data_IF_665644512986
#
_entry.id   IF_665644512986
#
_cell.length_a   1.000
_cell.length_b   1.000
_cell.length_c   1.000
_cell.angle_alpha   90.00
_cell.angle_beta   90.00
_cell.angle_gamma   90.00
#
_symmetry.space_group_name_H-M   'P 1'
#
loop_
_entity.id
_entity.type
_entity.pdbx_description
1 polymer ?
#
# COMPACT_ATOMS: atom_id res chain seq x y z
N UNK A 1 -133.39 3.42 -61.53
CA UNK A 1 -131.92 2.54 -61.41
C UNK A 1 -131.79 1.61 -62.05
N UNK A 2 -130.79 1.18 -63.08
CA UNK A 2 -130.87 0.18 -64.20
C UNK A 2 -130.20 -1.04 -63.17
N UNK A 3 -130.80 -2.44 -63.46
CA UNK A 3 -130.68 -3.10 -63.48
C UNK A 3 -129.13 -4.02 -63.19
N UNK A 4 -128.10 -3.61 -64.28
CA UNK A 4 -126.91 -3.75 -64.53
C UNK A 4 -126.15 -2.61 -63.40
N UNK A 5 -127.05 -1.93 -62.81
CA UNK A 5 -125.80 -1.15 -61.74
C UNK A 5 -126.30 -1.85 -60.40
N UNK A 6 -127.05 -2.16 -59.93
CA UNK A 6 -127.59 -3.29 -58.61
C UNK A 6 -126.69 -4.41 -58.72
N UNK A 7 -126.49 -5.20 -60.25
CA UNK A 7 -125.67 -6.41 -60.20
C UNK A 7 -124.38 -6.10 -59.90
N UNK A 8 -123.81 -5.08 -60.29
CA UNK A 8 -122.15 -4.53 -59.93
C UNK A 8 -122.20 -4.25 -58.50
N UNK A 9 -123.59 -3.69 -58.06
CA UNK A 9 -123.10 -3.42 -56.75
C UNK A 9 -123.14 -4.92 -56.10
N UNK A 10 -124.09 -5.85 -55.95
CA UNK A 10 -123.68 -7.20 -55.39
C UNK A 10 -122.97 -7.57 -55.49
N UNK A 11 -122.14 -7.43 -56.55
CA UNK A 11 -120.33 -8.22 -56.91
C UNK A 11 -119.37 -7.25 -56.10
N UNK A 12 -119.65 -6.28 -55.52
CA UNK A 12 -118.62 -5.52 -54.85
C UNK A 12 -118.92 -5.68 -53.21
N UNK A 13 -120.44 -5.69 -52.94
CA UNK A 13 -120.09 -6.44 -51.86
C UNK A 13 -120.11 -7.90 -51.12
N UNK A 14 -120.23 -9.12 -52.39
CA UNK A 14 -119.59 -10.38 -52.18
C UNK A 14 -118.12 -10.46 -52.03
N UNK A 15 -117.54 -9.25 -52.60
CA UNK A 15 -115.97 -9.43 -52.74
C UNK A 15 -115.23 -8.55 -51.25
N UNK A 16 -116.25 -7.41 -51.38
CA UNK A 16 -115.94 -6.91 -49.89
C UNK A 16 -116.23 -7.87 -48.69
N UNK A 17 -117.06 -8.45 -48.70
CA UNK A 17 -117.81 -9.54 -47.81
C UNK A 17 -116.45 -10.98 -47.73
N UNK A 18 -115.82 -11.41 -48.58
CA UNK A 18 -114.80 -12.28 -49.18
C UNK A 18 -113.89 -11.92 -48.10
N UNK A 19 -113.01 -10.40 -48.93
CA UNK A 19 -112.31 -9.73 -47.96
C UNK A 19 -112.23 -9.44 -47.13
N UNK A 20 -113.63 -9.18 -46.27
CA UNK A 20 -113.62 -8.87 -44.68
C UNK A 20 -113.16 -10.52 -44.24
N UNK A 21 -113.46 -12.03 -44.83
CA UNK A 21 -113.51 -12.50 -43.83
C UNK A 21 -112.30 -13.12 -44.12
N UNK A 22 -111.41 -13.27 -45.08
CA UNK A 22 -110.19 -13.56 -44.88
C UNK A 22 -109.01 -12.78 -44.64
N UNK A 23 -109.48 -11.74 -44.10
CA UNK A 23 -108.73 -10.55 -43.31
C UNK A 23 -109.05 -11.29 -41.74
N UNK A 24 -110.44 -11.10 -41.34
CA UNK A 24 -110.80 -11.32 -40.41
C UNK A 24 -109.88 -13.08 -39.82
N UNK A 25 -109.97 -13.96 -40.51
CA UNK A 25 -109.27 -15.26 -40.69
C UNK A 25 -108.06 -14.97 -40.54
N UNK A 26 -107.14 -14.06 -41.08
CA UNK A 26 -105.45 -13.94 -41.05
C UNK A 26 -105.23 -13.38 -39.88
N UNK A 27 -105.97 -12.44 -39.45
CA UNK A 27 -106.01 -11.49 -37.71
C UNK A 27 -106.05 -12.51 -36.64
N UNK A 28 -107.46 -13.44 -36.71
CA UNK A 28 -107.72 -14.22 -35.86
C UNK A 28 -106.33 -15.71 -35.68
N UNK A 29 -105.90 -15.62 -36.94
CA UNK A 29 -104.67 -17.08 -36.83
C UNK A 29 -103.56 -16.42 -36.38
N UNK A 30 -103.18 -15.14 -36.97
CA UNK A 30 -101.94 -14.45 -36.39
C UNK A 30 -102.24 -14.39 -35.30
N UNK A 31 -103.07 -14.01 -34.12
CA UNK A 31 -103.18 -13.61 -32.54
C UNK A 31 -103.50 -15.06 -31.90
N UNK A 32 -103.63 -16.10 -33.10
CA UNK A 32 -103.89 -17.35 -32.19
C UNK A 32 -104.96 -17.18 -31.69
N UNK A 33 -106.48 -16.94 -31.96
CA UNK A 33 -107.78 -17.09 -31.31
C UNK A 33 -108.19 -18.01 -32.14
N UNK A 34 -109.46 -18.17 -32.03
CA UNK A 34 -110.67 -19.38 -32.33
C UNK A 34 -111.28 -18.84 -33.91
N UNK A 35 -111.38 -19.76 -34.11
CA UNK A 35 -112.04 -19.28 -35.62
C UNK A 35 -113.71 -18.69 -35.47
N UNK A 36 -113.71 -19.54 -33.91
CA UNK A 36 -115.54 -18.30 -33.93
C UNK A 36 -115.19 -17.51 -32.56
N UNK A 37 -114.12 -16.65 -33.08
CA UNK A 37 -113.64 -15.16 -31.74
C UNK A 37 -115.21 -14.41 -32.09
N UNK A 38 -115.59 -13.46 -31.40
CA UNK A 38 -116.23 -11.87 -31.09
C UNK A 38 -115.37 -10.96 -31.89
N UNK A 39 -116.21 -10.30 -33.05
CA UNK A 39 -115.43 -8.77 -33.15
C UNK A 39 -115.07 -8.23 -31.95
N UNK A 40 -115.38 -8.31 -30.71
CA UNK A 40 -114.95 -7.89 -29.84
C UNK A 40 -113.55 -8.26 -29.14
N UNK A 41 -113.51 -9.71 -29.37
CA UNK A 41 -112.38 -10.62 -28.77
C UNK A 41 -111.10 -10.13 -29.84
N UNK A 42 -111.12 -10.03 -31.08
CA UNK A 42 -110.36 -9.99 -32.35
C UNK A 42 -109.81 -8.34 -31.58
N UNK A 43 -110.73 -7.58 -31.47
CA UNK A 43 -110.29 -6.06 -31.45
C UNK A 43 -109.66 -5.93 -29.82
N UNK A 44 -109.88 -6.50 -29.12
CA UNK A 44 -109.16 -6.56 -27.80
C UNK A 44 -107.93 -7.22 -27.96
N UNK A 45 -107.82 -8.37 -28.26
CA UNK A 45 -106.63 -9.08 -28.65
C UNK A 45 -105.55 -8.12 -29.62
N UNK A 46 -106.33 -7.55 -30.54
CA UNK A 46 -105.51 -6.65 -31.75
C UNK A 46 -105.10 -5.22 -30.76
N UNK A 47 -105.76 -4.96 -29.99
CA UNK A 47 -105.38 -4.01 -29.19
C UNK A 47 -104.20 -4.21 -28.26
N UNK A 48 -104.13 -5.17 -27.63
CA UNK A 48 -103.22 -5.91 -26.46
C UNK A 48 -101.79 -6.22 -27.35
N UNK A 49 -101.69 -6.43 -28.56
CA UNK A 49 -100.57 -6.96 -29.51
C UNK A 49 -100.21 -5.54 -30.06
N UNK A 50 -100.89 -4.97 -30.50
CA UNK A 50 -100.15 -3.68 -31.08
C UNK A 50 -99.92 -2.93 -29.42
N UNK A 51 -100.26 -3.13 -28.06
CA UNK A 51 -99.90 -2.10 -26.69
C UNK A 51 -98.12 -3.21 -26.56
N UNK A 52 -98.44 -4.68 -26.68
CA UNK A 52 -97.06 -5.05 -26.52
C UNK A 52 -96.03 -5.12 -27.16
N UNK A 53 -96.07 -4.72 -28.96
CA UNK A 53 -95.63 -3.92 -29.85
C UNK A 53 -94.70 -3.07 -29.36
N UNK A 54 -95.46 -1.99 -29.09
CA UNK A 54 -95.34 -0.82 -28.52
C UNK A 54 -94.36 -0.56 -27.03
N UNK A 55 -94.64 -1.40 -26.54
CA UNK A 55 -93.66 -1.75 -25.03
C UNK A 55 -92.71 -2.59 -25.05
N UNK A 56 -92.51 -3.42 -26.46
CA UNK A 56 -91.51 -4.31 -26.97
C UNK A 56 -90.58 -3.25 -27.47
N UNK A 57 -90.76 -2.18 -27.91
CA UNK A 57 -90.27 -0.92 -29.23
C UNK A 57 -89.46 -0.35 -27.88
N UNK A 58 -90.37 0.52 -27.07
CA UNK A 58 -89.70 1.34 -25.92
C UNK A 58 -88.49 0.47 -25.28
N UNK A 59 -89.24 -0.70 -25.13
CA UNK A 59 -88.13 -1.69 -24.29
C UNK A 59 -86.07 -1.49 -24.77
N UNK A 60 -86.71 -2.40 -26.61
CA UNK A 60 -85.70 -2.50 -27.20
C UNK A 60 -84.82 -0.70 -27.37
N UNK A 61 -85.46 0.09 -27.50
CA UNK A 61 -84.58 1.39 -27.37
C UNK A 61 -84.11 1.76 -26.03
N UNK A 62 -84.67 1.38 -25.23
CA UNK A 62 -84.00 1.98 -24.01
C UNK A 62 -82.89 0.68 -23.65
N UNK A 63 -83.21 -0.73 -23.32
CA UNK A 63 -81.95 -1.28 -23.38
C UNK A 63 -81.35 -0.70 -24.15
N UNK A 64 -80.84 -0.49 -25.95
CA UNK A 64 -80.02 0.00 -26.50
C UNK A 64 -79.58 1.08 -26.07
N UNK A 65 -80.14 2.06 -25.53
CA UNK A 65 -79.30 3.17 -24.57
C UNK A 65 -78.95 3.31 -24.01
N UNK A 66 -79.01 2.28 -23.03
CA UNK A 66 -78.32 2.18 -21.29
C UNK A 66 -77.03 0.75 -22.35
N UNK A 67 -77.15 -0.46 -23.00
CA UNK A 67 -76.08 -0.45 -23.69
C UNK A 67 -74.99 0.26 -24.18
N UNK A 68 -75.44 1.48 -24.78
CA UNK A 68 -74.58 2.42 -25.47
C UNK A 68 -74.04 2.94 -24.56
N UNK A 69 -74.26 3.32 -23.32
CA UNK A 69 -73.97 4.25 -21.87
C UNK A 69 -72.86 3.20 -21.26
N UNK A 70 -73.29 2.21 -21.05
CA UNK A 70 -72.50 1.17 -20.95
C UNK A 70 -71.54 0.84 -21.54
N UNK A 71 -71.08 0.64 -22.48
CA UNK A 71 -69.90 0.48 -23.41
C UNK A 71 -69.56 1.59 -23.77
N UNK A 72 -69.87 3.07 -23.61
CA UNK A 72 -68.94 4.37 -23.72
C UNK A 72 -68.22 4.50 -21.82
N UNK A 73 -68.80 3.85 -20.67
CA UNK A 73 -68.30 3.93 -19.70
C UNK A 73 -66.94 2.41 -19.73
N UNK A 74 -67.10 1.57 -20.07
CA UNK A 74 -66.29 0.57 -20.23
C UNK A 74 -65.20 1.22 -20.90
N UNK A 75 -64.92 1.70 -22.43
CA UNK A 75 -64.42 2.16 -23.40
C UNK A 75 -63.87 3.30 -22.41
N UNK A 76 -63.86 4.10 -21.31
CA UNK A 76 -63.72 4.99 -20.70
C UNK A 76 -62.66 4.30 -19.63
N UNK A 77 -63.59 3.42 -19.03
CA UNK A 77 -62.53 2.62 -17.95
C UNK A 77 -61.17 2.14 -18.75
N UNK A 78 -61.57 1.26 -19.49
CA UNK A 78 -60.24 0.76 -20.68
C UNK A 78 -58.93 1.92 -20.09
N UNK A 79 -59.42 2.74 -21.17
CA UNK A 79 -58.70 4.34 -21.87
C UNK A 79 -57.91 4.67 -20.51
N UNK A 80 -58.49 4.80 -19.22
CA UNK A 80 -57.93 5.37 -18.23
C UNK A 80 -56.86 4.26 -17.11
N UNK A 81 -57.92 2.86 -17.25
CA UNK A 81 -56.84 2.03 -17.07
C UNK A 81 -55.58 2.04 -17.48
N UNK A 82 -55.36 1.96 -19.11
CA UNK A 82 -54.21 1.33 -19.75
C UNK A 82 -53.34 2.72 -19.82
N UNK A 83 -54.10 4.23 -19.37
CA UNK A 83 -52.38 5.49 -18.78
C UNK A 83 -52.06 4.98 -17.42
N UNK A 84 -52.89 4.55 -16.47
CA UNK A 84 -52.56 4.28 -15.49
C UNK A 84 -51.28 3.07 -15.55
N UNK A 85 -51.35 2.40 -16.11
CA UNK A 85 -50.68 1.02 -16.37
C UNK A 85 -49.41 2.09 -17.14
N UNK A 86 -49.82 2.62 -18.25
CA UNK A 86 -48.31 3.10 -18.49
C UNK A 86 -47.47 4.08 -17.89
N UNK A 87 -48.18 4.57 -17.28
CA UNK A 87 -47.31 5.71 -15.97
C UNK A 87 -47.04 4.56 -14.97
N UNK A 88 -47.53 3.56 -14.66
CA UNK A 88 -47.10 2.64 -13.21
C UNK A 88 -45.96 2.30 -13.87
N UNK A 89 -45.49 1.65 -15.40
CA UNK A 89 -44.88 0.77 -15.59
C UNK A 89 -43.43 1.52 -16.42
N UNK A 90 -43.80 2.92 -16.19
CA UNK A 90 -42.40 4.23 -16.42
C UNK A 90 -41.83 4.48 -15.02
N UNK A 91 -43.01 4.52 -13.75
CA UNK A 91 -42.15 4.63 -12.56
C UNK A 91 -41.53 3.38 -12.40
N UNK A 92 -42.18 2.39 -12.63
CA UNK A 92 -41.13 0.82 -12.16
C UNK A 92 -39.85 0.91 -13.07
N UNK A 93 -39.35 1.71 -14.54
CA UNK A 93 -38.57 1.56 -14.70
C UNK A 93 -37.86 2.43 -14.48
N UNK A 94 -38.01 3.60 -13.99
CA UNK A 94 -37.31 4.78 -12.95
C UNK A 94 -36.81 3.94 -11.58
N UNK A 95 -37.68 3.73 -10.99
CA UNK A 95 -37.20 3.14 -9.88
C UNK A 95 -36.28 2.11 -10.03
N UNK A 96 -36.42 0.84 -11.10
CA UNK A 96 -34.99 -0.52 -11.28
C UNK A 96 -34.07 0.42 -11.72
N UNK A 97 -34.02 1.81 -12.34
CA UNK A 97 -32.44 2.30 -12.59
C UNK A 97 -32.14 3.00 -11.88
N UNK A 98 -32.69 3.52 -11.03
CA UNK A 98 -32.26 4.45 -9.52
C UNK A 98 -31.43 3.00 -8.76
N UNK A 99 -32.15 2.28 -8.32
CA UNK A 99 -31.94 1.10 -7.39
C UNK A 99 -30.69 0.52 -8.19
N UNK A 100 -30.50 0.15 -9.38
CA UNK A 100 -29.22 -0.22 -10.07
C UNK A 100 -28.57 0.71 -10.09
N UNK A 101 -28.37 1.93 -9.98
CA UNK A 101 -27.19 3.08 -9.79
C UNK A 101 -26.83 2.98 -8.18
N UNK A 102 -27.75 2.58 -7.37
CA UNK A 102 -27.54 2.89 -6.24
C UNK A 102 -26.86 2.22 -5.71
N UNK A 103 -27.14 -0.08 -6.08
CA UNK A 103 -26.55 -0.90 -6.12
C UNK A 103 -25.16 -0.69 -6.12
N UNK A 104 -24.49 -0.07 -7.91
CA UNK A 104 -23.20 0.33 -8.42
C UNK A 104 -22.73 1.15 -7.14
N UNK A 105 -23.16 1.98 -6.67
CA UNK A 105 -22.41 3.13 -6.26
C UNK A 105 -22.23 2.35 -4.63
N UNK A 106 -23.11 1.74 -3.73
CA UNK A 106 -22.52 0.92 -3.06
C UNK A 106 -21.52 -0.11 -3.05
N UNK A 107 -21.80 -0.93 -4.09
CA UNK A 107 -20.79 -1.76 -4.66
C UNK A 107 -19.22 -0.97 -4.47
N UNK A 108 -19.25 0.10 -5.05
CA UNK A 108 -18.01 0.58 -5.52
C UNK A 108 -17.43 1.58 -4.16
N UNK A 109 -18.09 1.99 -3.28
CA UNK A 109 -17.52 2.85 -1.93
C UNK A 109 -17.58 1.78 -0.98
N UNK A 110 -18.08 0.31 -1.17
CA UNK A 110 -17.65 -0.85 -0.26
C UNK A 110 -16.49 -0.88 -0.01
N UNK A 111 -15.82 -1.11 -1.80
CA UNK A 111 -14.65 -1.31 -2.57
C UNK A 111 -13.70 -0.69 -2.40
N UNK A 112 -13.91 0.61 -2.01
CA UNK A 112 -13.16 1.73 -1.78
C UNK A 112 -12.87 1.40 -0.34
N UNK A 113 -13.98 1.82 0.30
CA UNK A 113 -13.92 1.49 2.23
C UNK A 113 -13.04 0.72 2.58
N UNK A 114 -13.02 -0.35 2.10
CA UNK A 114 -12.36 -2.00 2.46
C UNK A 114 -10.68 -1.94 2.20
N UNK A 115 -10.06 -1.16 0.88
CA UNK A 115 -8.67 -0.95 0.74
C UNK A 115 -8.02 0.18 1.28
N UNK A 116 -9.28 1.29 1.47
CA UNK A 116 -8.73 2.49 2.04
C UNK A 116 -8.37 2.15 3.91
N UNK A 117 -9.72 0.99 4.19
CA UNK A 117 -9.09 0.39 5.86
C UNK A 117 -8.03 -0.31 5.60
N UNK A 118 -7.86 -1.48 4.92
CA UNK A 118 -6.43 -2.18 4.19
C UNK A 118 -5.19 -1.36 4.37
N UNK A 119 -5.16 -0.31 3.57
CA UNK A 119 -4.11 0.74 3.88
C UNK A 119 -4.12 1.03 5.17
N UNK A 120 -5.02 2.27 5.54
CA UNK A 120 -4.60 2.38 7.52
C UNK A 120 -4.41 1.35 8.08
N UNK A 121 -5.25 0.25 8.00
CA UNK A 121 -4.32 -0.86 9.02
C UNK A 121 -2.72 -1.54 8.32
N UNK A 122 -2.54 -1.16 7.37
CA UNK A 122 -0.86 -1.46 7.13
C UNK A 122 -0.33 -0.25 7.33
N UNK A 123 -0.57 1.00 7.46
CA UNK A 123 0.21 2.15 8.05
C UNK A 123 0.11 1.86 9.68
N UNK A 124 -0.78 1.52 10.48
CA UNK A 124 -1.09 1.65 11.86
C UNK A 124 0.10 0.03 11.89
N UNK A 125 0.31 -0.77 11.41
CA UNK A 125 1.29 -2.17 11.99
C UNK A 125 2.25 -1.29 12.01
N UNK A 126 3.09 -0.60 10.37
CA UNK A 126 4.38 0.04 9.79
C UNK A 126 4.18 1.11 11.43
N UNK A 127 3.86 1.70 11.68
CA UNK A 127 3.92 3.13 12.77
C UNK A 127 4.30 1.65 14.00
N UNK A 128 3.57 0.81 14.44
CA UNK A 128 3.96 0.24 15.75
C UNK A 128 5.25 -0.84 15.37
N UNK A 129 5.73 -0.70 14.41
CA UNK A 129 6.83 -1.88 13.91
C UNK A 129 7.74 -0.72 14.21
N UNK A 130 7.95 0.56 13.73
CA UNK A 130 8.94 1.81 14.09
C UNK A 130 8.64 2.12 15.32
N UNK A 131 7.48 2.14 16.22
CA UNK A 131 7.32 2.54 17.57
C UNK A 131 8.13 1.65 18.05
N UNK A 132 8.00 0.31 17.96
CA UNK A 132 8.80 -0.99 18.28
C UNK A 132 10.25 -0.78 18.21
N UNK A 133 10.75 -0.40 17.25
CA UNK A 133 12.72 -0.23 16.79
C UNK A 133 12.98 1.13 17.47
N UNK A 134 11.97 2.06 17.63
CA UNK A 134 12.30 3.47 18.05
C UNK A 134 12.54 3.24 19.74
N UNK A 135 11.78 2.57 20.73
CA UNK A 135 11.68 1.91 21.75
C UNK A 135 12.82 0.71 22.26
N UNK A 136 13.54 0.09 21.12
CA UNK A 136 13.92 -0.59 21.24
C UNK A 136 15.87 0.25 21.36
N UNK A 137 15.77 1.06 20.16
CA UNK A 137 16.98 1.94 20.10
C UNK A 137 17.31 2.79 21.26
N UNK A 138 15.96 3.31 21.59
CA UNK A 138 16.14 4.48 22.82
C UNK A 138 16.53 3.48 24.01
N UNK A 139 15.80 2.47 24.16
CA UNK A 139 16.14 1.34 24.93
C UNK A 139 17.47 0.95 25.35
N UNK A 140 18.32 1.33 24.67
CA UNK A 140 19.45 1.37 25.55
C UNK A 140 19.62 1.51 26.89
N UNK A 141 18.93 0.06 27.45
CA UNK A 141 18.80 0.44 28.91
C UNK A 141 19.56 0.52 29.98
N UNK A 142 19.15 1.30 30.86
CA UNK A 142 20.43 1.19 32.33
C UNK A 142 21.16 0.21 32.30
N UNK A 143 21.07 -0.79 32.04
CA UNK A 143 21.65 -2.20 31.69
C UNK A 143 23.30 -2.00 31.10
N UNK A 144 22.74 -1.70 29.66
CA UNK A 144 23.58 -1.12 28.63
C UNK A 144 24.34 0.24 28.55
N UNK A 145 23.62 1.37 29.47
CA UNK A 145 24.49 2.29 29.48
C UNK A 145 25.49 2.33 30.39
N UNK A 146 25.37 1.15 31.63
CA UNK A 146 26.32 0.43 32.65
C UNK A 146 27.26 0.10 32.07
N UNK A 147 27.06 -0.79 30.79
CA UNK A 147 27.68 -2.11 30.95
C UNK A 147 28.79 -1.05 29.62
N UNK A 148 28.09 0.17 29.12
CA UNK A 148 29.23 1.02 28.43
C UNK A 148 29.90 1.46 29.32
N UNK A 149 29.44 2.39 29.61
CA UNK A 149 30.32 3.04 30.79
C UNK A 149 31.20 1.97 31.78
N UNK A 150 30.91 1.31 31.78
CA UNK A 150 32.14 0.55 32.92
C UNK A 150 33.03 -0.31 31.76
N UNK A 151 33.07 -0.70 30.50
CA UNK A 151 33.98 -0.29 29.38
C UNK A 151 34.89 0.85 29.49
N UNK A 152 34.02 1.68 29.15
CA UNK A 152 34.84 3.07 28.74
C UNK A 152 35.59 3.46 30.05
N UNK A 153 35.01 3.21 31.83
CA UNK A 153 35.95 3.26 32.57
C UNK A 153 37.39 2.01 32.75
N UNK A 154 36.79 0.85 32.43
CA UNK A 154 38.05 0.05 32.10
C UNK A 154 39.07 0.39 31.58
N UNK A 155 38.79 0.69 30.07
CA UNK A 155 39.75 1.38 28.58
C UNK A 155 40.36 2.95 29.64
N UNK A 156 39.65 3.48 30.27
CA UNK A 156 40.34 4.89 30.89
C UNK A 156 41.57 4.56 31.92
N UNK A 157 41.22 3.27 32.70
CA UNK A 157 42.26 3.10 33.63
C UNK A 157 43.74 2.43 33.23
N UNK A 158 43.37 1.27 31.78
CA UNK A 158 44.24 0.95 31.17
C UNK A 158 44.99 1.56 30.26
N UNK A 159 44.42 2.73 30.06
CA UNK A 159 45.15 3.79 29.22
C UNK A 159 45.94 4.41 30.20
N UNK A 160 45.53 5.11 31.52
CA UNK A 160 46.61 5.34 32.49
C UNK A 160 47.71 4.41 32.93
N UNK A 161 47.70 3.48 32.91
CA UNK A 161 48.32 2.32 33.38
C UNK A 161 49.57 2.40 32.12
N UNK A 162 49.21 2.00 30.79
CA UNK A 162 50.16 2.26 29.72
C UNK A 162 51.09 3.46 29.84
N UNK A 163 50.21 4.78 29.65
CA UNK A 163 50.83 6.55 29.74
C UNK A 163 51.94 6.23 30.87
N UNK A 164 51.73 5.59 32.52
CA UNK A 164 52.44 5.90 33.30
C UNK A 164 53.85 4.81 32.96
N UNK A 165 53.35 3.51 32.41
CA UNK A 165 54.66 2.65 32.37
C UNK A 165 55.25 3.03 30.96
N UNK A 166 54.72 3.38 29.99
CA UNK A 166 55.96 4.31 29.04
C UNK A 166 56.50 5.51 29.65
N UNK A 167 55.81 6.39 30.09
CA UNK A 167 56.56 7.45 31.15
C UNK A 167 57.88 7.01 32.04
N UNK A 168 58.06 5.91 32.88
CA UNK A 168 58.85 4.92 33.82
C UNK A 168 60.07 4.69 32.19
N UNK A 169 59.31 3.76 31.65
CA UNK A 169 60.62 3.44 30.48
C UNK A 169 60.95 4.51 30.00
N UNK A 170 60.56 5.70 29.23
CA UNK A 170 61.02 6.73 29.03
C UNK A 170 62.38 7.35 29.61
N UNK A 171 62.14 7.57 31.40
CA UNK A 171 63.03 8.22 32.40
C UNK A 171 63.77 7.25 32.61
N UNK A 172 63.81 5.86 32.48
CA UNK A 172 64.79 4.63 32.34
C UNK A 172 65.66 5.02 31.38
N UNK A 173 65.05 5.22 30.02
CA UNK A 173 66.17 5.65 28.42
C UNK A 173 66.70 6.19 28.77
N UNK A 174 66.17 7.77 28.90
CA UNK A 174 67.11 8.37 29.14
C UNK A 174 67.98 8.94 30.18
N UNK A 175 67.93 7.78 31.39
CA UNK A 175 68.86 7.69 32.69
C UNK A 175 70.28 7.19 31.88
N UNK A 176 69.85 5.58 31.30
CA UNK A 176 71.01 4.71 30.41
C UNK A 176 71.57 5.60 29.51
N UNK A 177 70.74 6.55 28.59
CA UNK A 177 71.38 7.29 27.55
C UNK A 177 72.54 8.71 28.08
N UNK A 178 72.25 8.80 29.33
CA UNK A 178 73.09 10.04 30.17
C UNK A 178 74.20 9.07 30.62
N UNK A 179 74.03 8.42 30.80
CA UNK A 179 75.07 6.86 31.26
C UNK A 179 76.12 6.53 30.84
N UNK A 180 75.51 6.40 29.20
CA UNK A 180 76.21 5.75 27.86
C UNK A 180 76.89 7.08 27.29
N UNK A 181 76.72 8.36 27.45
CA UNK A 181 76.95 9.50 27.12
C UNK A 181 78.59 9.67 28.03
N UNK A 182 77.99 9.54 29.24
CA UNK A 182 79.34 10.04 30.20
C UNK A 182 80.24 9.01 29.78
N UNK A 183 79.99 7.86 29.57
CA UNK A 183 80.68 6.39 29.28
C UNK A 183 81.75 6.66 28.09
N UNK A 184 81.01 7.13 27.33
CA UNK A 184 82.32 7.69 25.67
C UNK A 184 82.94 8.41 25.84
N UNK A 185 82.28 9.89 26.86
CA UNK A 185 83.16 10.95 27.49
C UNK A 185 84.55 10.36 27.97
N UNK A 186 84.12 9.51 28.91
CA UNK A 186 85.08 9.29 29.73
C UNK A 186 86.53 8.01 28.83
N UNK A 187 85.70 7.20 28.17
CA UNK A 187 86.89 6.65 27.05
C UNK A 187 87.80 7.48 25.99
N UNK A 188 86.47 8.81 25.36
CA UNK A 188 87.32 9.42 24.71
C UNK A 188 88.39 9.80 25.37
N UNK A 189 88.58 11.22 26.50
CA UNK A 189 89.36 11.31 27.37
C UNK A 189 90.60 10.15 27.79
N UNK A 190 90.18 8.95 28.15
CA UNK A 190 91.25 8.04 28.54
C UNK A 190 91.95 7.43 27.26
N UNK A 191 91.48 7.75 25.88
CA UNK A 191 91.96 7.45 24.38
C UNK A 191 92.88 8.54 24.44
N UNK A 192 92.67 9.91 24.52
CA UNK A 192 93.17 11.08 24.22
C UNK A 192 94.71 10.93 25.02
N UNK A 193 95.03 10.91 26.49
CA UNK A 193 96.17 10.30 27.21
C UNK A 193 96.60 9.00 26.66
N UNK A 194 96.28 8.23 25.64
CA UNK A 194 96.93 7.00 25.54
C UNK A 194 97.99 7.14 24.40
N UNK A 195 97.53 7.94 23.38
CA UNK A 195 98.80 8.56 22.20
C UNK A 195 99.93 9.47 22.65
N UNK A 196 99.94 10.14 23.61
CA UNK A 196 101.28 10.67 23.80
C UNK A 196 101.57 9.95 25.34
N UNK A 197 101.28 8.61 25.64
CA UNK A 197 102.04 7.60 26.14
C UNK A 197 103.00 6.79 25.23
N UNK A 198 101.92 6.85 23.73
CA UNK A 198 102.74 5.53 22.92
C UNK A 198 104.13 6.34 22.82
N UNK A 199 104.18 7.74 22.39
CA UNK A 199 105.08 8.56 22.13
C UNK A 199 106.60 8.84 23.03
N UNK A 200 105.91 9.27 24.22
CA UNK A 200 106.98 8.85 25.26
C UNK A 200 107.27 7.56 25.25
N UNK A 201 106.70 6.08 25.46
CA UNK A 201 107.05 4.64 25.34
C UNK A 201 108.26 4.55 24.29
N UNK A 202 107.96 5.50 22.98
CA UNK A 202 109.00 4.96 21.74
C UNK A 202 110.14 5.33 22.04
N UNK A 203 109.81 7.34 23.07
CA UNK A 203 111.52 7.75 23.24
C UNK A 203 112.15 6.97 24.34
N UNK A 204 111.20 7.02 25.62
CA UNK A 204 111.97 5.79 26.54
C UNK A 204 112.51 4.67 25.80
N UNK A 205 112.07 4.09 25.04
CA UNK A 205 112.84 2.90 24.57
C UNK A 205 113.98 3.33 23.54
N UNK A 206 113.84 4.51 23.00
CA UNK A 206 115.36 5.70 21.64
C UNK A 206 116.04 5.77 23.26
N UNK A 207 116.03 6.61 23.82
CA UNK A 207 116.81 7.00 25.13
C UNK A 207 117.51 5.87 25.87
N UNK A 208 116.80 4.82 26.12
CA UNK A 208 117.43 3.74 26.84
C UNK A 208 118.40 3.06 25.84
N UNK A 209 118.15 3.14 24.74
CA UNK A 209 119.19 2.26 23.88
C UNK A 209 120.24 3.14 23.22
N UNK A 210 120.14 4.03 23.38
CA UNK A 210 121.59 5.87 23.76
C UNK A 210 122.06 5.61 24.70
N UNK A 211 121.65 5.36 25.69
CA UNK A 211 122.05 5.38 26.91
C UNK A 211 123.21 3.76 27.54
N UNK A 212 122.18 2.61 26.74
CA UNK A 212 122.98 1.43 26.59
C UNK A 212 123.72 1.26 25.55
N UNK A 213 124.34 2.13 24.01
CA UNK A 213 124.77 2.19 23.87
C UNK A 213 126.52 3.69 24.07
N UNK A 214 126.17 4.29 25.64
CA UNK A 214 127.11 4.60 25.77
C UNK A 214 127.52 3.96 26.90
N UNK A 215 127.10 3.61 27.77
CA UNK A 215 127.67 2.40 28.84
C UNK A 215 128.29 1.06 27.93
N UNK A 216 128.02 0.88 27.30
CA UNK A 216 128.56 -0.32 26.47
C UNK A 216 130.27 0.79 25.76
N UNK A 217 129.99 1.86 25.59
CA UNK A 217 131.60 2.42 24.71
C UNK A 217 132.42 2.87 26.34
N UNK A 218 131.77 2.85 27.60
CA UNK A 218 132.53 3.85 28.90
C UNK A 218 133.09 2.22 29.44
N UNK A 219 132.39 1.34 29.12
CA UNK A 219 133.03 -0.47 30.35
C UNK A 219 133.87 -1.25 29.49
N UNK A 220 134.85 -1.13 30.00
CA UNK A 220 135.48 -2.73 29.63
C UNK A 220 135.28 -3.80 29.94
N UNK A 221 133.73 -3.68 30.83
CA UNK A 221 133.90 -5.10 31.48
C UNK A 221 132.73 -5.69 30.38
N UNK A 222 132.45 -6.53 29.24
CA UNK A 222 131.58 -7.12 28.87
C UNK A 222 129.98 -7.02 29.38
N UNK A 223 130.36 -7.95 31.00
CA UNK A 223 129.15 -8.47 31.54
C UNK A 223 128.32 -7.36 32.10
N UNK A 224 128.50 -5.88 32.15
CA UNK A 224 128.08 -4.56 32.43
C UNK A 224 126.79 -4.26 31.63
N UNK A 225 126.72 -5.84 30.90
CA UNK A 225 125.48 -4.34 29.55
C UNK A 225 124.45 -5.33 29.66
N UNK A 226 123.26 -4.28 29.79
CA UNK A 226 121.41 -4.66 30.30
C UNK A 226 121.01 -5.01 28.89
N UNK A 227 120.54 -6.42 28.19
CA UNK A 227 119.68 -5.86 27.21
C UNK A 227 118.59 -5.56 27.01
N UNK A 228 118.23 -4.60 25.89
CA UNK A 228 116.85 -4.02 26.00
C UNK A 228 116.02 -4.17 25.47
N UNK A 229 115.07 -4.93 25.81
CA UNK A 229 114.03 -5.83 25.04
C UNK A 229 113.06 -5.50 23.91
N UNK A 230 112.98 -5.76 22.75
CA UNK A 230 112.64 -5.44 21.32
C UNK A 230 111.11 -4.90 21.59
N UNK A 231 110.80 -3.45 20.98
CA UNK A 231 109.86 -2.78 21.25
C UNK A 231 108.55 -3.70 20.38
N UNK A 232 107.73 -3.76 20.08
CA UNK A 232 106.57 -4.26 19.37
C UNK A 232 106.05 -3.28 18.81
N UNK A 233 106.46 -2.85 17.43
CA UNK A 233 106.22 -1.90 17.09
C UNK A 233 104.78 -1.67 15.82
N UNK A 234 104.49 -3.17 16.02
CA UNK A 234 103.38 -3.50 15.06
C UNK A 234 102.18 -3.29 16.40
N UNK A 235 102.32 -3.73 17.10
CA UNK A 235 101.36 -3.19 18.21
C UNK A 235 101.14 -1.90 18.61
N UNK A 236 102.33 -1.07 18.71
CA UNK A 236 102.26 0.01 19.10
C UNK A 236 101.20 0.93 17.81
N UNK A 237 101.20 0.45 16.49
CA UNK A 237 100.94 1.18 15.11
C UNK A 237 99.51 0.91 15.06
N UNK A 238 99.12 -0.32 15.61
CA UNK A 238 97.77 -0.89 15.90
C UNK A 238 96.85 -0.14 16.72
N UNK A 239 97.63 0.26 18.13
CA UNK A 239 97.07 0.81 18.79
C UNK A 239 96.59 2.54 18.43
N UNK A 240 98.18 2.95 17.69
CA UNK A 240 98.24 4.77 17.85
C UNK A 240 96.75 4.70 16.43
N UNK A 241 96.63 3.25 15.49
CA UNK A 241 95.91 3.83 14.64
C UNK A 241 94.09 3.98 15.05
N UNK A 242 93.55 2.75 16.08
CA UNK A 242 92.40 2.32 16.84
C UNK A 242 92.38 3.20 17.49
N UNK A 243 93.16 4.09 17.59
CA UNK A 243 92.82 5.74 18.77
C UNK A 243 92.77 6.83 17.90
N UNK A 244 93.57 6.55 17.01
CA UNK A 244 92.98 8.06 16.32
C UNK A 244 91.84 8.00 15.01
N UNK A 245 91.23 6.66 15.00
CA UNK A 245 90.22 6.11 14.30
C UNK A 245 89.01 5.98 15.19
N UNK A 246 89.51 6.25 16.24
CA UNK A 246 88.19 6.32 17.80
C UNK A 246 87.44 7.81 18.26
N UNK A 247 88.15 8.77 17.61
CA UNK A 247 87.57 9.81 18.22
C UNK A 247 86.49 10.54 17.54
#
# INVERSE_FOLDING_TARGET
MNQSDSDIQLQVWKDLAISKQILMGAATDALGLDSACTTDELKSAMNKAIQQAKDADITVVTTREQADKDIAEMKQQATDSEQARIEAEEKVAQALKVRETAERQLAAGRAENAEALKKARAEITDKQSKLKAISKALADTPENVVKKLKTLKKQKLEESRLRTQTEAKLLTTRKDKAKLEAEIENRKSLNEQSLPLIAQLRELHSTCNKQSKKIKSLSEDKKATIKIPKLDEELLESLEKALTEAG
#
